data_IF_674051844190
#
_entry.id   IF_674051844190
#
_cell.length_a   1.000
_cell.length_b   1.000
_cell.length_c   1.000
_cell.angle_alpha   90.00
_cell.angle_beta   90.00
_cell.angle_gamma   90.00
#
_symmetry.space_group_name_H-M   'P 1'
#
loop_
_entity.id
_entity.type
_entity.pdbx_description
1 polymer ?
#
# COMPACT_ATOMS: atom_id res chain seq x y z
N UNK A 1 -80.96 16.37 -14.78
CA UNK A 1 -80.16 16.34 -13.73
C UNK A 1 -79.54 14.90 -13.95
N UNK A 2 -80.07 14.07 -14.79
CA UNK A 2 -79.37 12.68 -15.37
C UNK A 2 -78.00 13.19 -16.01
N UNK A 3 -77.87 14.27 -16.69
CA UNK A 3 -76.54 13.99 -17.71
C UNK A 3 -75.41 14.71 -16.77
N UNK A 4 -75.64 15.78 -16.02
CA UNK A 4 -74.79 16.14 -14.76
C UNK A 4 -74.31 15.04 -14.31
N UNK A 5 -75.22 14.14 -13.88
CA UNK A 5 -73.84 13.06 -13.09
C UNK A 5 -73.66 12.33 -13.49
N UNK A 6 -73.82 11.61 -14.70
CA UNK A 6 -73.39 10.71 -16.00
C UNK A 6 -72.08 11.77 -15.96
N UNK A 7 -71.60 12.89 -16.06
CA UNK A 7 -70.59 13.67 -16.58
C UNK A 7 -69.49 13.45 -15.53
N UNK A 8 -69.73 13.93 -14.12
CA UNK A 8 -69.48 13.62 -13.15
C UNK A 8 -68.69 11.89 -12.71
N UNK A 9 -69.60 11.41 -12.72
CA UNK A 9 -68.85 9.73 -12.96
C UNK A 9 -67.95 9.76 -13.89
N UNK A 10 -68.41 10.11 -15.56
CA UNK A 10 -67.12 9.78 -16.95
C UNK A 10 -65.85 10.25 -16.25
N UNK A 11 -65.59 11.55 -15.61
CA UNK A 11 -64.54 12.69 -15.41
C UNK A 11 -64.11 11.64 -14.22
N UNK A 12 -64.62 11.06 -13.21
CA UNK A 12 -64.23 10.45 -11.97
C UNK A 12 -63.15 8.66 -12.17
N UNK A 13 -64.25 8.21 -13.25
CA UNK A 13 -63.43 7.21 -14.44
C UNK A 13 -62.00 7.38 -15.02
N UNK A 14 -62.44 8.62 -15.78
CA UNK A 14 -61.03 9.25 -16.35
C UNK A 14 -59.98 9.33 -15.60
N UNK A 15 -59.97 10.19 -14.60
CA UNK A 15 -58.97 10.38 -13.77
C UNK A 15 -58.40 8.88 -13.10
N UNK A 16 -59.23 8.01 -12.50
CA UNK A 16 -58.94 6.96 -12.20
C UNK A 16 -58.12 6.06 -12.86
N UNK A 17 -58.73 6.01 -14.23
CA UNK A 17 -58.21 5.55 -15.54
C UNK A 17 -56.44 6.17 -15.44
N UNK A 18 -56.69 7.49 -15.19
CA UNK A 18 -55.06 8.18 -15.62
C UNK A 18 -54.06 7.83 -14.12
N UNK A 19 -54.96 7.88 -13.13
CA UNK A 19 -54.04 7.29 -12.00
C UNK A 19 -53.23 5.92 -12.44
N UNK A 20 -54.24 5.14 -12.22
CA UNK A 20 -53.09 3.37 -12.79
C UNK A 20 -52.18 3.42 -13.41
N UNK A 21 -52.66 4.02 -14.68
CA UNK A 21 -51.74 4.23 -15.98
C UNK A 21 -50.64 4.48 -15.85
N UNK A 22 -50.47 5.57 -14.78
CA UNK A 22 -49.28 6.04 -14.31
C UNK A 22 -48.46 5.68 -13.45
N UNK A 23 -49.41 4.99 -12.35
CA UNK A 23 -48.91 4.35 -11.31
C UNK A 23 -47.96 2.88 -11.88
N UNK A 24 -48.53 2.13 -12.82
CA UNK A 24 -48.21 0.96 -13.60
C UNK A 24 -47.09 1.79 -14.80
N UNK A 25 -46.95 2.52 -14.95
CA UNK A 25 -45.68 3.27 -15.96
C UNK A 25 -44.43 3.46 -14.95
N UNK A 26 -44.40 4.18 -13.64
CA UNK A 26 -43.88 4.36 -12.69
C UNK A 26 -43.59 3.20 -12.16
N UNK A 27 -43.87 1.68 -11.80
CA UNK A 27 -43.82 0.35 -11.78
C UNK A 27 -42.88 0.11 -12.81
N UNK A 28 -43.18 -0.19 -13.87
CA UNK A 28 -42.48 -0.51 -14.96
C UNK A 28 -40.85 0.13 -14.98
N UNK A 29 -40.93 1.94 -14.92
CA UNK A 29 -39.60 2.05 -14.72
C UNK A 29 -38.71 1.98 -13.79
N UNK A 30 -39.48 1.65 -12.37
CA UNK A 30 -38.50 1.31 -11.15
C UNK A 30 -38.16 -0.18 -11.42
N UNK A 31 -38.83 -0.87 -11.56
CA UNK A 31 -38.41 -2.73 -12.52
C UNK A 31 -37.09 -2.75 -13.25
N UNK A 32 -37.41 -2.03 -13.90
CA UNK A 32 -36.35 -1.86 -14.98
C UNK A 32 -34.94 -1.21 -14.54
N UNK A 33 -35.17 0.27 -13.53
CA UNK A 33 -34.01 0.72 -12.98
C UNK A 33 -33.45 -0.84 -12.14
N UNK A 34 -33.96 -1.21 -11.44
CA UNK A 34 -33.97 -2.20 -10.39
C UNK A 34 -33.19 -3.47 -11.14
N UNK A 35 -33.06 -4.09 -12.04
CA UNK A 35 -32.68 -5.05 -13.36
C UNK A 35 -31.29 -4.66 -13.60
N UNK A 36 -31.19 -3.45 -14.14
CA UNK A 36 -29.76 -2.71 -14.23
C UNK A 36 -28.95 -2.53 -13.79
N UNK A 37 -29.82 -1.63 -12.19
CA UNK A 37 -28.49 -2.15 -10.63
C UNK A 37 -28.03 -3.32 -10.55
N UNK A 38 -28.70 -4.50 -10.51
CA UNK A 38 -28.71 -5.90 -10.14
C UNK A 38 -27.66 -6.65 -11.39
N UNK A 39 -27.79 -6.14 -12.44
CA UNK A 39 -26.84 -6.29 -13.63
C UNK A 39 -25.45 -5.74 -13.25
N UNK A 40 -24.99 -4.62 -13.04
CA UNK A 40 -24.19 -3.94 -12.89
C UNK A 40 -23.83 -4.02 -11.49
N UNK A 41 -24.13 -4.49 -10.93
CA UNK A 41 -23.92 -5.28 -9.32
C UNK A 41 -22.79 -6.52 -9.51
N UNK A 42 -23.63 -7.33 -10.63
CA UNK A 42 -23.14 -8.47 -11.02
C UNK A 42 -21.79 -8.36 -11.79
N UNK A 43 -21.98 -7.69 -12.29
CA UNK A 43 -20.73 -7.40 -13.73
C UNK A 43 -19.42 -6.88 -13.04
N UNK A 44 -19.79 -5.63 -11.91
CA UNK A 44 -18.78 -5.35 -10.84
C UNK A 44 -17.98 -6.45 -10.20
N UNK A 45 -19.06 -7.63 -9.47
CA UNK A 45 -18.81 -8.27 -8.77
C UNK A 45 -17.80 -9.76 -9.45
N UNK A 46 -18.29 -9.64 -10.17
CA UNK A 46 -17.23 -10.65 -11.50
C UNK A 46 -16.15 -9.75 -11.96
N UNK A 47 -16.20 -8.55 -12.35
CA UNK A 47 -14.93 -8.11 -12.62
C UNK A 47 -13.95 -7.98 -10.86
N UNK A 48 -13.99 -7.72 -10.11
CA UNK A 48 -13.13 -7.89 -9.01
C UNK A 48 -12.64 -8.77 -8.89
N UNK A 49 -13.30 -9.90 -8.89
CA UNK A 49 -13.19 -11.66 -8.83
C UNK A 49 -12.06 -11.76 -9.78
N UNK A 50 -11.87 -11.01 -11.04
CA UNK A 50 -11.11 -11.52 -11.95
C UNK A 50 -9.77 -10.63 -11.78
N UNK A 51 -9.81 -9.27 -11.58
CA UNK A 51 -8.83 -8.06 -10.98
C UNK A 51 -7.94 -8.18 -9.63
N UNK A 52 -8.56 -9.12 -8.29
CA UNK A 52 -8.16 -10.13 -7.15
C UNK A 52 -7.45 -11.18 -7.63
N UNK A 53 -7.89 -11.91 -8.41
CA UNK A 53 -7.26 -13.48 -9.60
C UNK A 53 -6.01 -12.74 -9.95
N UNK A 54 -5.75 -11.49 -11.01
CA UNK A 54 -4.57 -11.36 -11.91
C UNK A 54 -3.68 -10.53 -10.91
N UNK A 55 -4.24 -9.90 -10.05
CA UNK A 55 -3.46 -8.96 -8.88
C UNK A 55 -2.66 -10.51 -8.05
N UNK A 56 -3.13 -11.17 -7.51
CA UNK A 56 -2.39 -12.61 -7.17
C UNK A 56 -1.48 -13.61 -7.89
N UNK A 57 -1.72 -13.33 -9.09
CA UNK A 57 -0.56 -14.18 -9.99
C UNK A 57 0.17 -13.07 -9.98
N UNK A 58 0.05 -12.12 -10.24
CA UNK A 58 1.15 -10.94 -10.28
C UNK A 58 2.05 -10.87 -9.52
N UNK A 59 1.44 -11.06 -8.07
CA UNK A 59 2.52 -10.97 -7.18
C UNK A 59 3.10 -12.39 -6.58
N UNK A 60 2.71 -13.33 -6.80
CA UNK A 60 3.15 -14.22 -6.86
C UNK A 60 4.34 -14.54 -7.54
N UNK A 61 3.92 -13.92 -9.47
CA UNK A 61 5.25 -13.97 -9.86
C UNK A 61 6.64 -12.90 -9.18
N UNK A 62 5.74 -11.89 -8.73
CA UNK A 62 7.06 -10.99 -8.22
C UNK A 62 7.70 -11.75 -7.35
N UNK A 63 7.15 -12.01 -6.12
CA UNK A 63 7.83 -13.39 -5.44
C UNK A 63 8.84 -14.17 -5.58
N UNK A 64 8.06 -15.12 -6.52
CA UNK A 64 9.47 -15.62 -7.18
C UNK A 64 10.63 -15.79 -7.61
N UNK A 65 10.37 -13.74 -8.42
CA UNK A 65 11.64 -13.50 -9.02
C UNK A 65 12.82 -13.05 -7.95
N UNK A 66 12.07 -12.28 -6.92
CA UNK A 66 12.53 -11.94 -5.39
C UNK A 66 13.41 -13.01 -5.07
N UNK A 67 12.90 -14.34 -4.98
CA UNK A 67 13.21 -15.49 -4.12
C UNK A 67 14.36 -16.08 -5.09
N UNK A 68 14.24 -16.03 -6.70
CA UNK A 68 15.20 -16.74 -6.87
C UNK A 68 16.60 -15.30 -7.58
N UNK A 69 16.04 -14.21 -7.35
CA UNK A 69 16.94 -13.33 -6.98
C UNK A 69 18.26 -12.89 -5.63
N UNK A 70 17.66 -13.14 -4.71
CA UNK A 70 17.88 -13.14 -3.73
C UNK A 70 18.44 -14.33 -3.19
N UNK A 71 18.07 -15.52 -3.75
CA UNK A 71 18.51 -16.95 -3.17
C UNK A 71 17.35 -17.19 -1.69
N UNK A 72 16.56 -16.65 -1.77
CA UNK A 72 15.63 -16.58 -0.60
C UNK A 72 14.17 -17.56 -0.57
N UNK A 73 13.16 -18.07 0.16
CA UNK A 73 12.20 -18.24 0.33
C UNK A 73 11.32 -17.75 1.10
N UNK A 74 10.50 -17.07 0.45
CA UNK A 74 9.72 -16.09 0.88
C UNK A 74 8.05 -16.51 1.37
N UNK A 75 8.14 -16.80 2.65
CA UNK A 75 6.72 -17.63 3.45
C UNK A 75 5.91 -15.92 3.48
N UNK A 76 4.63 -16.26 2.20
CA UNK A 76 3.63 -15.09 2.68
C UNK A 76 2.17 -15.60 3.57
N UNK A 77 2.85 -16.76 4.27
CA UNK A 77 1.71 -17.10 5.36
C UNK A 77 2.22 -16.96 6.41
N UNK A 78 3.54 -16.80 6.29
CA UNK A 78 3.96 -15.94 7.56
C UNK A 78 3.75 -14.11 7.84
N UNK A 79 2.77 -13.97 8.16
CA UNK A 79 2.69 -12.34 7.96
C UNK A 79 3.49 -11.53 9.11
N UNK A 80 3.95 -12.51 10.02
CA UNK A 80 4.78 -11.76 11.18
C UNK A 80 6.08 -12.88 11.70
N UNK A 81 6.26 -13.78 10.77
CA UNK A 81 7.69 -14.68 11.32
C UNK A 81 8.85 -14.14 10.94
N UNK A 82 9.67 -14.35 11.68
CA UNK A 82 10.96 -13.91 10.97
C UNK A 82 11.71 -15.05 10.45
N UNK A 83 12.32 -14.28 9.22
CA UNK A 83 12.66 -14.99 8.42
C UNK A 83 13.82 -16.29 8.87
N UNK A 84 13.66 -17.70 8.92
CA UNK A 84 14.55 -18.69 9.22
C UNK A 84 16.10 -17.78 8.81
N UNK A 85 16.45 -17.39 9.72
CA UNK A 85 18.29 -17.23 9.67
C UNK A 85 18.92 -18.64 9.99
N UNK A 86 19.97 -18.29 8.47
CA UNK A 86 20.61 -19.90 8.58
C UNK A 86 21.63 -18.95 9.42
N UNK A 87 21.95 -20.05 10.57
CA UNK A 87 22.59 -20.13 12.33
C UNK A 87 23.65 -19.41 12.13
N UNK A 88 24.53 -18.67 10.99
CA UNK A 88 26.00 -18.58 10.49
C UNK A 88 26.20 -16.85 10.67
N UNK A 89 24.97 -16.33 10.36
CA UNK A 89 25.75 -14.20 10.02
C UNK A 89 25.34 -14.13 11.49
N UNK A 90 26.56 -13.51 12.33
CA UNK A 90 26.27 -12.86 13.46
C UNK A 90 26.50 -11.89 13.57
N UNK A 91 26.05 -10.92 12.74
CA UNK A 91 25.95 -9.38 12.37
C UNK A 91 24.31 -8.85 11.72
N UNK A 92 24.47 -7.72 12.68
CA UNK A 92 22.92 -7.47 13.07
C UNK A 92 21.96 -7.68 11.45
N UNK A 93 20.85 -7.52 11.93
CA UNK A 93 19.76 -7.78 10.80
C UNK A 93 18.66 -6.89 11.39
N UNK A 94 18.23 -5.82 10.80
CA UNK A 94 16.76 -5.25 10.75
C UNK A 94 15.40 -5.73 10.47
N UNK A 95 15.20 -6.21 12.01
CA UNK A 95 13.63 -6.36 11.87
C UNK A 95 13.24 -5.57 11.93
N UNK A 96 12.21 -5.10 11.03
CA UNK A 96 11.15 -4.52 10.38
C UNK A 96 9.81 -4.77 10.66
N UNK A 97 9.49 -4.76 11.97
CA UNK A 97 7.79 -4.78 12.64
C UNK A 97 7.53 -3.42 11.79
N UNK A 98 5.86 -3.74 11.65
CA UNK A 98 5.22 -2.44 11.05
C UNK A 98 5.05 -1.12 12.02
N UNK A 99 5.49 -1.64 13.77
CA UNK A 99 5.74 0.01 14.19
C UNK A 99 7.10 0.57 14.12
N UNK A 100 8.29 -0.02 13.69
CA UNK A 100 9.59 0.16 13.25
C UNK A 100 9.91 0.90 12.41
N UNK A 101 8.59 0.68 11.29
CA UNK A 101 8.41 2.01 9.86
C UNK A 101 7.60 2.38 10.59
N UNK A 102 6.87 2.68 11.02
CA UNK A 102 6.03 3.86 11.37
C UNK A 102 6.98 5.13 12.66
N UNK A 103 7.77 4.41 13.19
CA UNK A 103 8.73 5.01 14.24
C UNK A 103 9.96 5.53 12.85
N UNK A 104 10.53 4.85 11.69
CA UNK A 104 11.48 5.15 10.75
C UNK A 104 10.93 6.13 9.93
N UNK A 105 9.62 6.34 9.08
CA UNK A 105 8.76 7.13 9.01
C UNK A 105 8.55 8.67 9.42
N UNK A 106 8.08 8.57 11.27
CA UNK A 106 8.19 9.50 11.86
C UNK A 106 9.59 10.03 12.21
N UNK A 107 10.72 9.77 12.33
CA UNK A 107 12.11 10.12 12.34
C UNK A 107 11.96 10.49 10.80
N UNK A 108 12.11 10.31 9.89
CA UNK A 108 12.42 11.01 8.58
C UNK A 108 11.26 12.18 7.95
N UNK A 109 10.40 12.04 8.45
CA UNK A 109 9.06 13.40 8.34
C UNK A 109 8.94 14.04 9.40
N UNK A 110 9.64 13.85 10.42
CA UNK A 110 8.97 14.79 11.71
C UNK A 110 10.52 14.88 12.84
N UNK A 111 11.44 14.03 12.30
CA UNK A 111 12.73 14.05 13.50
C UNK A 111 13.22 15.41 12.71
N UNK A 112 14.15 16.18 13.85
CA UNK A 112 15.36 17.12 13.76
C UNK A 112 16.40 15.92 13.83
N UNK A 113 17.16 15.31 12.35
CA UNK A 113 18.17 14.31 12.50
C UNK A 113 19.07 14.39 13.44
N UNK A 114 19.30 13.13 14.25
CA UNK A 114 19.90 13.25 15.26
C UNK A 114 21.77 13.77 15.06
N UNK A 115 22.22 13.81 13.78
CA UNK A 115 23.27 13.91 13.48
C UNK A 115 22.94 14.53 12.41
N UNK A 116 24.08 15.90 11.78
CA UNK A 116 23.85 17.01 11.03
C UNK A 116 24.93 17.22 10.29
N UNK A 117 25.55 17.79 9.81
CA UNK A 117 26.97 18.30 9.09
C UNK A 117 27.02 19.70 9.30
N UNK A 118 28.20 20.31 9.70
CA UNK A 118 28.89 21.41 10.20
C UNK A 118 29.15 21.70 8.90
N UNK A 119 29.88 22.87 9.18
CA UNK A 119 30.42 23.94 7.47
C UNK A 119 31.46 23.58 6.97
N UNK A 120 32.37 22.56 7.78
CA UNK A 120 33.60 21.80 6.95
C UNK A 120 32.93 20.44 6.74
N UNK A 121 31.97 20.16 6.69
CA UNK A 121 31.11 18.95 5.79
C UNK A 121 31.05 17.81 6.97
N UNK A 122 31.69 17.50 8.12
CA UNK A 122 31.81 17.00 8.96
C UNK A 122 30.63 16.63 9.89
N UNK A 123 30.38 15.05 9.67
CA UNK A 123 29.00 14.68 10.62
C UNK A 123 29.26 14.99 12.04
N UNK A 124 27.89 15.52 12.93
CA UNK A 124 28.58 16.08 13.94
C UNK A 124 27.18 15.66 14.91
N UNK A 125 27.29 15.31 16.02
CA UNK A 125 26.49 15.16 17.02
C UNK A 125 25.13 16.42 17.52
N UNK A 126 24.41 15.37 18.56
CA UNK A 126 22.81 16.75 18.58
C UNK A 126 24.01 17.42 19.27
N UNK A 127 24.80 17.12 19.98
CA UNK A 127 25.84 18.36 20.82
C UNK A 127 26.83 19.15 20.22
N UNK A 128 26.64 19.19 18.62
CA UNK A 128 27.76 19.53 18.13
C UNK A 128 29.02 19.36 18.05
N UNK A 129 29.19 18.05 18.69
CA UNK A 129 30.69 17.33 18.80
C UNK A 129 30.85 16.70 17.20
N UNK A 130 31.79 16.43 16.90
CA UNK A 130 32.25 16.25 15.39
C UNK A 130 32.70 14.31 16.14
N UNK A 131 32.18 13.82 14.92
CA UNK A 131 32.29 12.21 15.49
C UNK A 131 33.38 11.56 14.73
N UNK A 132 33.93 11.17 15.47
CA UNK A 132 35.06 10.53 15.08
C UNK A 132 35.45 9.05 14.78
N UNK A 133 34.13 8.48 15.00
CA UNK A 133 34.10 7.15 15.54
C UNK A 133 34.51 6.30 14.24
N UNK A 134 35.10 4.97 13.89
CA UNK A 134 35.94 4.01 13.20
C UNK A 134 35.29 3.13 13.48
N UNK A 135 34.62 2.70 11.93
CA UNK A 135 34.50 1.10 11.58
C UNK A 135 35.56 0.26 11.51
N UNK A 136 35.69 -0.46 12.20
CA UNK A 136 36.96 -1.93 11.97
C UNK A 136 36.22 -2.80 10.93
N UNK A 137 36.87 -2.65 9.97
CA UNK A 137 36.59 -3.70 9.06
C UNK A 137 37.20 -5.16 9.24
N UNK A 138 36.33 -6.62 8.87
CA UNK A 138 37.77 -7.64 8.45
C UNK A 138 38.66 -7.63 8.58
N UNK A 139 39.50 -8.69 8.73
CA UNK A 139 40.64 -8.22 8.52
C UNK A 139 40.84 -9.06 6.89
N UNK A 140 41.71 -8.53 6.65
CA UNK A 140 42.55 -9.08 4.85
C UNK A 140 43.01 -10.32 5.05
N UNK A 141 43.01 -10.77 4.25
CA UNK A 141 43.48 -12.23 4.36
C UNK A 141 45.23 -12.58 4.29
N UNK A 142 45.73 -11.37 4.26
CA UNK A 142 46.81 -10.96 4.98
C UNK A 142 46.97 -10.42 6.52
N UNK A 143 46.01 -10.59 7.49
CA UNK A 143 45.88 -10.38 8.95
C UNK A 143 46.42 -8.75 9.15
N UNK A 144 46.37 -7.71 7.88
CA UNK A 144 45.74 -6.59 8.55
C UNK A 144 44.82 -5.95 8.91
N UNK A 145 44.73 -5.08 9.88
CA UNK A 145 43.29 -4.34 10.32
C UNK A 145 42.74 -3.62 9.23
N UNK A 146 41.88 -3.32 8.90
CA UNK A 146 41.31 -1.91 8.25
C UNK A 146 40.26 -1.25 8.96
N UNK A 147 40.84 0.07 9.24
CA UNK A 147 39.89 1.26 9.58
C UNK A 147 39.43 1.74 8.65
N UNK A 148 37.87 1.97 8.87
CA UNK A 148 37.38 3.45 8.00
C UNK A 148 37.16 4.48 9.02
N UNK A 149 37.06 5.68 9.24
CA UNK A 149 36.38 6.69 9.75
C UNK A 149 35.48 7.18 9.16
N UNK A 150 33.97 7.45 9.62
CA UNK A 150 32.78 7.96 9.27
C UNK A 150 32.70 9.21 8.14
N UNK A 151 34.03 10.16 8.39
CA UNK A 151 34.23 10.79 7.37
C UNK A 151 34.71 10.55 6.41
N UNK A 152 35.76 9.35 6.09
CA UNK A 152 36.30 8.30 4.77
C UNK A 152 35.19 7.76 4.32
N UNK A 153 33.87 7.21 4.68
CA UNK A 153 32.90 6.48 4.16
C UNK A 153 32.17 8.01 3.22
N UNK A 154 31.99 8.79 3.90
CA UNK A 154 31.27 9.80 3.41
C UNK A 154 31.62 9.93 1.84
N UNK A 155 33.26 9.74 1.37
CA UNK A 155 33.81 10.38 0.14
C UNK A 155 34.01 8.99 -0.71
N UNK A 156 33.77 8.03 0.12
CA UNK A 156 33.50 6.64 -0.46
C UNK A 156 32.31 6.68 -1.34
N UNK A 157 31.18 7.07 -0.29
CA UNK A 157 29.93 6.86 -1.12
C UNK A 157 29.73 7.68 -2.13
N UNK A 158 29.99 9.21 -1.90
CA UNK A 158 29.71 10.00 -2.82
C UNK A 158 30.43 9.57 -4.33
N UNK A 159 31.88 8.86 -4.25
CA UNK A 159 32.15 8.79 -5.42
C UNK A 159 32.12 7.64 -6.16
N UNK A 160 31.02 6.79 -5.28
CA UNK A 160 30.11 5.42 -5.97
C UNK A 160 29.49 5.92 -6.66
N UNK A 161 28.94 7.37 -6.86
CA UNK A 161 28.01 7.48 -7.54
C UNK A 161 27.79 8.63 -9.17
N UNK A 162 29.01 8.17 -9.56
CA UNK A 162 30.04 7.90 -11.05
C UNK A 162 29.52 6.63 -11.76
#
# INVERSE_FOLDING_TARGET
MVTEQEEKIAAQIAKIKAQHQAAAEKEIEDYKLSFEVDQARKDLSNKIKSDLKDLDTKHKAEIKEFEKHYNVDYDVTKKDAPLPHDANVKDGYFSLTQTKCEEAVALIVNGKPKYSLNADNLVVGTKGEVITSTIMLPKTPAGKKRTLSVNALKSYMIGLKK
#
